data_IF_554452026463
#
_entry.id   IF_554452026463
#
_cell.length_a   1.000
_cell.length_b   1.000
_cell.length_c   1.000
_cell.angle_alpha   90.00
_cell.angle_beta   90.00
_cell.angle_gamma   90.00
#
_symmetry.space_group_name_H-M   'P 1'
#
loop_
_entity.id
_entity.type
_entity.pdbx_description
1 polymer ?
#
# COMPACT_ATOMS: atom_id res chain seq x y z
N UNK A 1 -3.55 28.17 0.24
CA UNK A 1 -3.66 27.10 0.89
C UNK A 1 -3.08 25.94 -0.47
N UNK A 2 -2.00 25.32 -0.06
CA UNK A 2 -1.38 24.24 -1.60
C UNK A 2 -1.44 22.97 -1.17
N UNK A 3 -2.58 22.39 -1.83
CA UNK A 3 -2.06 21.04 -1.89
C UNK A 3 -1.81 20.01 -2.01
N UNK A 4 -1.13 18.96 -2.26
CA UNK A 4 -0.47 18.30 -2.56
C UNK A 4 -0.99 16.21 -2.60
N UNK A 5 -1.78 16.00 -3.48
CA UNK A 5 -2.46 14.90 -3.37
C UNK A 5 -3.26 14.69 -2.52
N UNK A 6 -4.01 13.47 -2.24
CA UNK A 6 -4.87 13.29 -1.57
C UNK A 6 -5.07 12.12 -1.28
N UNK A 7 -6.06 11.62 -0.21
CA UNK A 7 -6.93 9.79 -0.18
C UNK A 7 -8.16 9.98 -0.13
N UNK A 8 -8.56 9.27 -0.18
CA UNK A 8 -9.98 8.27 0.28
C UNK A 8 -10.18 7.03 1.02
N UNK A 9 -11.02 7.65 2.31
CA UNK A 9 -11.60 6.31 3.11
C UNK A 9 -12.66 5.66 2.96
N UNK A 10 -13.54 5.98 1.45
CA UNK A 10 -14.62 5.21 1.45
C UNK A 10 -15.90 5.72 1.59
N UNK A 11 -15.71 7.36 2.59
CA UNK A 11 -16.99 8.41 3.04
C UNK A 11 -15.98 9.74 2.39
N UNK A 12 -14.84 10.10 3.22
CA UNK A 12 -14.66 11.26 3.10
C UNK A 12 -12.83 10.81 1.97
N UNK A 13 -13.06 12.32 1.25
CA UNK A 13 -11.80 12.68 0.22
C UNK A 13 -11.04 13.62 1.09
N UNK A 14 -9.51 13.08 1.41
CA UNK A 14 -9.02 14.19 2.62
C UNK A 14 -7.82 14.86 1.33
N UNK A 15 -7.58 15.93 1.50
CA UNK A 15 -7.02 16.75 0.80
C UNK A 15 -5.38 17.19 1.68
N UNK A 16 -4.67 16.13 0.80
CA UNK A 16 -2.71 16.93 1.62
C UNK A 16 -2.67 17.97 1.31
N UNK A 17 -1.68 19.07 2.72
CA UNK A 17 -1.40 20.26 2.63
C UNK A 17 0.36 20.14 2.39
N UNK A 18 0.70 20.24 1.05
CA UNK A 18 1.72 20.77 0.23
C UNK A 18 2.72 21.54 1.76
N UNK A 19 1.97 22.59 2.11
CA UNK A 19 3.12 23.73 2.53
C UNK A 19 1.09 24.22 3.51
N UNK A 20 1.51 25.13 4.78
CA UNK A 20 0.71 24.98 6.15
C UNK A 20 -0.02 24.52 6.71
N UNK A 21 0.06 22.67 6.83
CA UNK A 21 -0.63 22.09 7.28
C UNK A 21 -1.74 21.48 7.82
N UNK A 22 -2.28 22.71 7.24
CA UNK A 22 -4.14 22.48 7.33
C UNK A 22 -4.24 21.67 6.60
N UNK A 23 -5.40 20.32 7.50
CA UNK A 23 -5.69 18.74 6.28
C UNK A 23 -7.24 19.23 6.03
N UNK A 24 -7.56 19.52 4.73
CA UNK A 24 -9.26 19.34 4.52
C UNK A 24 -9.61 17.84 4.26
N UNK A 25 -10.89 17.70 4.43
CA UNK A 25 -11.61 16.74 3.89
C UNK A 25 -12.81 17.29 3.52
N UNK A 26 -13.56 16.54 2.69
CA UNK A 26 -15.12 16.23 1.97
C UNK A 26 -15.46 15.50 2.40
N UNK A 27 -17.20 15.33 2.59
CA UNK A 27 -18.08 14.37 2.85
C UNK A 27 -18.95 14.24 1.43
N UNK A 28 -18.06 12.65 0.92
CA UNK A 28 -19.08 12.95 -0.30
C UNK A 28 -20.32 12.16 -0.50
N UNK A 29 -20.84 12.21 1.02
CA UNK A 29 -22.31 11.89 1.22
C UNK A 29 -23.17 13.18 1.27
N UNK A 30 -22.23 14.33 1.53
CA UNK A 30 -22.58 15.81 1.70
C UNK A 30 -22.91 16.38 -0.33
N UNK A 31 -23.37 17.51 -0.02
CA UNK A 31 -23.71 18.23 -1.34
C UNK A 31 -21.78 19.10 -1.75
N UNK A 32 -21.50 19.37 -2.74
CA UNK A 32 -19.65 19.19 -3.02
C UNK A 32 -19.99 20.92 -2.60
N UNK A 33 -20.97 21.81 -3.02
CA UNK A 33 -21.16 23.08 -2.92
C UNK A 33 -21.58 23.44 -1.66
N UNK A 34 -21.84 22.87 -0.78
CA UNK A 34 -22.23 23.14 1.11
C UNK A 34 -20.99 23.21 1.71
N UNK A 35 -20.68 24.20 2.13
CA UNK A 35 -19.77 24.46 3.02
C UNK A 35 -19.65 23.54 4.46
N UNK A 36 -21.17 22.66 4.78
CA UNK A 36 -21.32 21.68 5.94
C UNK A 36 -20.84 20.65 5.60
N UNK A 37 -20.27 20.26 3.98
CA UNK A 37 -19.90 18.72 3.87
C UNK A 37 -18.08 19.19 3.82
N UNK A 38 -18.03 20.13 4.38
CA UNK A 38 -16.50 20.24 4.70
C UNK A 38 -15.69 20.59 5.63
N UNK A 39 -14.40 19.97 6.32
CA UNK A 39 -13.86 19.91 7.38
C UNK A 39 -12.51 20.61 6.98
N UNK A 40 -12.28 21.26 8.06
CA UNK A 40 -10.81 21.78 8.23
C UNK A 40 -10.00 21.79 9.77
N UNK A 41 -8.39 20.77 9.74
CA UNK A 41 -7.95 20.82 10.94
C UNK A 41 -6.30 21.08 10.76
N UNK A 42 -5.96 22.05 11.54
CA UNK A 42 -4.94 22.48 11.63
C UNK A 42 -4.03 21.46 12.40
N UNK A 43 -3.57 20.67 11.27
CA UNK A 43 -2.40 19.58 12.07
C UNK A 43 -0.80 19.66 12.07
N UNK A 44 -0.53 20.94 12.04
CA UNK A 44 0.83 21.48 12.90
C UNK A 44 0.92 21.46 13.96
N UNK A 45 -0.29 21.25 14.64
CA UNK A 45 -0.28 21.06 16.30
C UNK A 45 0.06 19.80 16.31
N UNK A 46 0.07 18.79 15.96
CA UNK A 46 0.33 16.67 15.70
C UNK A 46 1.28 16.73 15.40
N UNK A 47 2.11 17.76 14.65
CA UNK A 47 3.63 17.32 13.92
C UNK A 47 2.96 17.66 12.57
N UNK A 48 2.30 17.54 11.77
CA UNK A 48 1.88 17.77 10.67
C UNK A 48 2.97 18.51 9.64
N UNK A 49 3.82 18.45 8.98
CA UNK A 49 4.74 19.35 8.07
C UNK A 49 4.36 19.66 6.69
N UNK A 50 5.09 19.53 5.66
CA UNK A 50 4.98 20.13 4.43
C UNK A 50 4.70 18.14 4.47
N UNK A 51 3.54 17.74 3.40
CA UNK A 51 3.17 16.79 2.80
C UNK A 51 3.06 16.23 1.37
N UNK A 52 3.13 15.39 0.76
CA UNK A 52 3.30 14.80 -0.65
C UNK A 52 1.84 13.84 -0.80
N UNK A 53 0.82 13.62 -0.73
CA UNK A 53 0.20 12.14 -0.26
C UNK A 53 -0.41 11.78 0.86
N UNK A 54 -1.06 10.61 0.49
CA UNK A 54 -1.28 9.88 2.26
C UNK A 54 -1.61 8.71 1.66
N UNK A 55 -1.45 7.65 2.42
CA UNK A 55 -1.88 6.10 2.46
C UNK A 55 -2.98 6.02 3.48
N UNK A 56 -3.74 5.18 2.83
CA UNK A 56 -4.66 5.02 3.56
C UNK A 56 -5.18 3.11 3.60
N UNK A 57 -5.32 2.88 4.91
CA UNK A 57 -4.50 1.17 5.73
C UNK A 57 -6.22 0.52 5.52
N UNK A 58 -7.09 1.58 5.19
CA UNK A 58 -8.38 0.48 5.57
C UNK A 58 -9.22 1.46 7.30
N UNK A 59 -7.98 1.93 8.03
CA UNK A 59 -8.75 2.37 9.71
C UNK A 59 -7.74 3.41 9.32
N UNK A 60 -6.19 3.71 9.15
CA UNK A 60 -5.38 4.92 9.58
C UNK A 60 -4.97 5.53 8.18
N UNK A 61 -4.94 7.06 7.95
CA UNK A 61 -4.55 7.77 7.29
C UNK A 61 -2.99 8.14 7.85
N UNK A 62 -2.29 8.03 6.74
CA UNK A 62 -0.80 7.89 7.00
C UNK A 62 0.20 9.17 5.78
N UNK A 63 0.22 10.15 6.41
CA UNK A 63 0.77 11.36 5.61
C UNK A 63 1.96 10.81 5.43
N UNK A 64 2.79 11.51 3.81
CA UNK A 64 3.86 11.42 3.39
C UNK A 64 4.57 12.20 3.53
N UNK A 65 5.59 12.51 4.77
CA UNK A 65 6.12 13.70 4.75
C UNK A 65 7.16 13.83 4.00
N UNK A 66 7.13 15.31 3.28
CA UNK A 66 7.88 15.74 2.20
C UNK A 66 9.31 16.69 2.27
N UNK A 67 10.21 16.45 2.82
CA UNK A 67 11.76 17.04 3.26
C UNK A 67 12.13 17.10 4.21
N UNK A 68 11.24 16.39 5.27
CA UNK A 68 11.00 15.47 6.74
C UNK A 68 11.23 13.93 6.60
N UNK A 69 11.00 13.86 8.02
CA UNK A 69 11.34 12.74 8.04
C UNK A 69 10.43 12.34 9.58
N UNK A 70 8.96 13.53 9.66
CA UNK A 70 8.25 13.51 10.82
C UNK A 70 6.92 12.22 10.56
N UNK A 71 6.39 11.35 10.80
CA UNK A 71 5.41 10.77 9.98
C UNK A 71 4.26 11.05 10.74
N UNK A 72 3.30 11.06 9.91
CA UNK A 72 2.43 11.54 10.48
C UNK A 72 0.89 10.57 10.31
N UNK A 73 0.31 9.99 10.94
CA UNK A 73 -1.03 9.24 11.06
C UNK A 73 -2.67 10.08 11.55
N UNK A 74 -3.54 9.21 10.79
CA UNK A 74 -4.96 9.95 11.50
C UNK A 74 -5.30 9.05 11.53
N UNK A 75 -6.62 8.27 12.61
CA UNK A 75 -7.58 7.82 12.95
C UNK A 75 -8.72 8.03 12.69
N UNK A 76 -8.91 7.11 11.43
CA UNK A 76 -10.61 7.56 10.58
C UNK A 76 -11.40 7.71 11.02
N UNK A 77 -12.13 6.51 12.27
CA UNK A 77 -12.54 6.46 13.49
C UNK A 77 -13.32 7.49 14.11
N UNK A 78 -12.44 7.75 14.51
CA UNK A 78 -12.38 8.97 15.43
C UNK A 78 -12.57 10.81 15.14
N UNK A 79 -12.74 10.97 16.21
CA UNK A 79 -13.34 13.12 15.69
C UNK A 79 -11.83 13.53 14.77
N UNK A 80 -12.47 13.80 13.52
CA UNK A 80 -10.84 14.52 12.97
C UNK A 80 -10.72 15.86 13.18
N UNK A 81 -10.83 16.85 14.24
CA UNK A 81 -10.37 17.35 14.56
C UNK A 81 -10.26 17.74 15.91
N UNK A 82 -10.34 16.15 16.39
CA UNK A 82 -9.58 16.17 17.88
C UNK A 82 -8.32 15.79 17.88
N UNK A 83 -7.14 16.28 18.08
CA UNK A 83 -5.77 16.09 18.22
C UNK A 83 -5.72 14.68 18.73
N UNK A 84 -6.06 14.01 19.74
CA UNK A 84 -5.84 12.74 20.00
C UNK A 84 -6.22 11.80 18.66
N UNK A 85 -7.26 12.02 18.27
CA UNK A 85 -6.97 11.05 16.86
C UNK A 85 -6.14 10.89 16.19
N UNK A 86 -4.74 11.64 16.63
CA UNK A 86 -3.84 12.15 15.66
C UNK A 86 -2.43 11.35 16.24
N UNK A 87 -1.54 10.56 15.39
CA UNK A 87 -0.56 9.87 16.25
C UNK A 87 1.04 10.48 15.09
N UNK A 88 2.09 10.88 15.99
CA UNK A 88 3.49 11.62 15.08
C UNK A 88 4.35 10.19 15.70
N UNK A 89 5.30 10.06 14.63
CA UNK A 89 6.81 9.55 14.72
C UNK A 89 7.71 9.95 13.65
N UNK A 90 9.02 10.21 14.55
CA UNK A 90 10.48 10.26 13.90
C UNK A 90 10.79 9.05 13.64
N UNK A 91 11.15 9.22 12.26
CA UNK A 91 11.78 8.22 11.57
C UNK A 91 12.64 8.41 10.75
N UNK A 92 13.53 9.68 11.44
CA UNK A 92 14.24 9.86 10.60
C UNK A 92 16.33 9.34 10.31
N UNK A 93 16.13 7.96 11.11
CA UNK A 93 17.69 7.53 11.10
C UNK A 93 16.97 5.63 11.29
N UNK A 94 16.06 5.82 10.58
CA UNK A 94 15.07 3.74 10.67
C UNK A 94 16.65 3.73 10.01
N UNK A 95 16.98 2.36 10.80
CA UNK A 95 17.68 1.32 9.64
C UNK A 95 19.39 1.84 9.88
N UNK A 96 19.57 3.17 10.46
CA UNK A 96 20.84 3.65 10.11
C UNK A 96 20.79 4.71 8.88
N UNK A 97 19.57 4.58 8.15
CA UNK A 97 19.85 5.50 6.77
C UNK A 97 19.25 6.66 7.25
N UNK A 98 19.31 7.80 6.29
CA UNK A 98 18.34 9.13 6.44
C UNK A 98 16.95 8.92 5.80
N UNK A 99 16.24 8.99 6.52
CA UNK A 99 14.57 8.36 6.42
C UNK A 99 13.50 9.32 6.29
N UNK A 100 14.19 11.18 5.25
CA UNK A 100 12.99 11.49 5.25
C UNK A 100 13.33 12.34 4.22
N UNK A 101 11.70 12.54 3.46
CA UNK A 101 11.40 13.28 2.43
C UNK A 101 10.84 12.37 1.30
N UNK A 102 9.71 11.63 1.08
CA UNK A 102 9.06 10.88 0.85
C UNK A 102 7.57 11.52 -0.33
N UNK A 103 7.73 11.27 -1.34
CA UNK A 103 6.47 11.20 -2.24
C UNK A 103 5.67 10.26 -2.51
N UNK A 104 4.61 10.35 -1.82
CA UNK A 104 3.25 9.38 -1.83
C UNK A 104 3.99 7.90 -1.01
N UNK A 105 2.91 7.16 -1.58
CA UNK A 105 3.19 5.87 -0.76
C UNK A 105 2.57 4.85 -1.13
N UNK A 106 2.43 3.39 -0.71
CA UNK A 106 1.05 2.24 -0.63
C UNK A 106 1.07 1.39 0.60
N UNK A 107 -0.12 1.01 0.67
CA UNK A 107 -0.35 -0.02 1.25
C UNK A 107 -0.47 -1.61 0.86
N UNK A 108 0.47 -2.47 1.36
CA UNK A 108 0.38 -3.88 0.84
C UNK A 108 -0.45 -4.54 1.24
N UNK A 109 -1.48 -4.34 2.73
CA UNK A 109 -2.14 -5.56 3.35
C UNK A 109 -1.30 -5.49 4.70
N UNK A 110 -0.13 -5.12 5.01
CA UNK A 110 0.69 -5.19 5.92
C UNK A 110 1.57 -4.05 6.42
N UNK A 111 2.49 -3.96 5.55
CA UNK A 111 2.92 -2.53 5.61
C UNK A 111 2.49 -0.99 4.64
N UNK A 112 3.02 -0.24 5.31
CA UNK A 112 2.59 1.27 5.00
C UNK A 112 4.52 1.33 4.34
N UNK A 113 4.79 1.58 2.79
CA UNK A 113 5.70 1.67 2.36
C UNK A 113 5.70 3.15 1.70
N UNK A 114 6.96 4.22 2.07
CA UNK A 114 6.61 5.52 1.57
C UNK A 114 7.83 5.39 0.16
N UNK A 115 7.43 5.96 -0.91
CA UNK A 115 8.06 6.18 -1.27
C UNK A 115 9.35 7.46 -2.11
N UNK A 116 10.50 7.19 -1.64
CA UNK A 116 11.48 8.16 -1.58
C UNK A 116 11.66 9.23 -2.71
N UNK A 117 11.69 10.36 -2.35
CA UNK A 117 12.13 11.46 -2.92
C UNK A 117 13.01 11.80 -2.64
N UNK A 118 13.29 13.08 -2.26
CA UNK A 118 14.12 14.10 -1.70
C UNK A 118 14.65 14.63 -0.32
N UNK A 119 15.63 14.43 0.50
CA UNK A 119 15.91 15.12 1.26
C UNK A 119 16.68 16.70 1.43
N UNK A 120 16.79 17.27 2.40
CA UNK A 120 18.07 18.36 2.71
C UNK A 120 19.12 17.59 2.60
N UNK A 121 19.52 17.78 1.89
CA UNK A 121 21.74 17.09 1.60
C UNK A 121 22.26 18.18 2.81
N UNK A 122 23.56 17.40 3.11
CA UNK A 122 24.83 18.04 3.29
C UNK A 122 25.07 18.79 2.08
N UNK A 123 26.35 19.78 2.56
CA UNK A 123 25.80 20.85 1.49
C UNK A 123 27.36 19.60 0.37
N UNK A 124 26.75 19.79 -1.02
CA UNK A 124 27.81 19.06 -1.70
C UNK A 124 27.24 17.49 -1.95
N UNK A 125 26.40 16.78 -1.25
CA UNK A 125 25.60 16.66 -1.67
C UNK A 125 24.44 15.76 -2.80
N UNK A 126 23.56 14.76 -3.46
CA UNK A 126 22.72 14.92 -4.01
C UNK A 126 21.01 14.89 -3.13
N UNK A 127 20.79 15.85 -3.56
CA UNK A 127 19.25 15.61 -2.31
C UNK A 127 18.31 14.76 -2.76
N UNK A 128 18.63 13.69 -4.01
CA UNK A 128 17.38 12.70 -4.25
C UNK A 128 18.42 11.80 -2.99
N UNK A 129 17.41 10.62 -3.01
CA UNK A 129 17.67 9.39 -2.05
C UNK A 129 16.60 8.48 -2.57
N UNK A 130 17.17 6.99 -2.46
CA UNK A 130 16.27 5.71 -2.25
C UNK A 130 15.98 4.68 -1.48
N UNK A 131 16.30 5.68 -0.23
CA UNK A 131 15.76 5.05 1.06
C UNK A 131 14.16 4.58 1.42
N UNK A 132 13.88 3.48 0.70
CA UNK A 132 12.29 3.59 1.04
C UNK A 132 12.05 2.85 2.72
N UNK A 133 11.10 3.80 3.26
CA UNK A 133 10.77 3.51 4.73
C UNK A 133 9.46 2.60 4.56
N UNK A 134 9.34 1.77 5.71
CA UNK A 134 7.90 1.02 5.66
C UNK A 134 7.68 0.83 7.15
N UNK A 135 6.47 0.84 7.37
CA UNK A 135 5.82 0.75 8.72
C UNK A 135 5.09 -0.58 9.01
N UNK A 136 4.92 -1.18 9.83
CA UNK A 136 4.58 -3.13 10.64
C UNK A 136 3.22 -2.50 11.15
N UNK A 137 1.84 -2.40 10.19
CA UNK A 137 0.51 -1.73 10.73
C UNK A 137 0.02 -2.85 11.98
N UNK A 138 0.75 -3.67 11.88
CA UNK A 138 0.44 -4.50 12.93
C UNK A 138 1.14 -4.48 14.35
N UNK A 139 2.07 -3.51 14.85
CA UNK A 139 2.72 -3.57 15.64
C UNK A 139 2.10 -1.45 15.92
N UNK A 140 2.83 -1.22 17.23
CA UNK A 140 2.38 0.54 17.62
C UNK A 140 3.19 0.96 16.69
N UNK A 141 2.57 2.17 16.92
CA UNK A 141 3.24 3.35 15.98
C UNK A 141 4.26 3.64 16.46
N UNK A 142 4.62 4.11 17.55
CA UNK A 142 5.81 4.42 18.43
C UNK A 142 6.59 3.50 18.91
N UNK A 143 6.16 2.27 18.23
CA UNK A 143 7.47 0.46 18.47
C UNK A 143 8.66 1.63 17.24
N UNK A 144 9.60 1.67 17.54
CA UNK A 144 10.79 1.73 16.46
C UNK A 144 11.18 0.36 15.77
N UNK A 145 10.78 -0.80 16.50
CA UNK A 145 10.67 -2.16 15.88
C UNK A 145 9.92 -2.58 15.04
N UNK A 146 8.70 -1.68 14.34
CA UNK A 146 7.87 -1.67 13.63
C UNK A 146 8.22 -0.73 12.38
N UNK A 147 9.15 -0.04 12.28
CA UNK A 147 9.99 0.35 10.84
C UNK A 147 10.91 0.14 10.74
N UNK A 148 11.21 -0.08 9.50
CA UNK A 148 12.54 -0.79 8.64
C UNK A 148 12.49 0.13 7.39
N UNK A 149 14.16 0.25 7.09
CA UNK A 149 14.13 1.18 5.70
C UNK A 149 15.45 0.01 4.70
N UNK A 150 14.84 0.34 3.55
CA UNK A 150 16.04 -0.38 2.84
C UNK A 150 16.37 0.77 2.04
N UNK A 151 17.81 0.71 1.62
CA UNK A 151 18.16 1.24 0.53
C UNK A 151 18.58 0.68 -1.00
N UNK A 152 17.59 1.27 -1.57
CA UNK A 152 17.56 0.75 -3.06
C UNK A 152 18.53 1.46 -4.08
N UNK A 153 19.48 2.32 -3.87
CA UNK A 153 19.61 3.45 -4.68
C UNK A 153 20.91 2.65 -5.58
N UNK A 154 21.57 1.67 -5.27
CA UNK A 154 22.09 0.37 -6.16
C UNK A 154 21.35 -0.89 -6.93
N UNK A 155 20.31 -0.82 -6.68
CA UNK A 155 19.18 -2.02 -7.61
C UNK A 155 19.37 -2.05 -8.80
N UNK A 156 20.03 -3.87 -8.82
CA UNK A 156 20.50 -4.39 -9.77
C UNK A 156 21.74 -3.59 -10.81
N UNK A 157 22.89 -2.93 -9.85
CA UNK A 157 24.01 -2.07 -10.46
C UNK A 157 24.15 -0.84 -11.31
N UNK A 158 22.34 -0.99 -11.00
CA UNK A 158 21.76 0.48 -11.68
C UNK A 158 21.98 1.27 -10.26
N UNK A 159 22.20 3.13 -10.72
CA UNK A 159 22.08 4.31 -10.32
C UNK A 159 20.25 4.20 -10.40
N UNK A 160 19.50 4.42 -8.68
CA UNK A 160 18.31 3.99 -9.02
C UNK A 160 17.86 5.56 -7.41
N UNK A 161 17.76 6.43 -8.00
CA UNK A 161 17.14 7.77 -6.89
C UNK A 161 16.32 8.98 -8.00
N UNK A 162 15.69 9.53 -7.40
CA UNK A 162 14.65 9.96 -7.76
C UNK A 162 13.53 10.22 -8.55
N UNK A 163 12.75 9.24 -7.54
CA UNK A 163 11.42 8.44 -8.00
C UNK A 163 10.40 9.79 -7.51
N UNK A 164 9.38 9.26 -8.52
CA UNK A 164 8.17 10.48 -7.81
C UNK A 164 6.51 9.95 -7.89
N UNK A 165 6.74 9.13 -7.10
CA UNK A 165 5.18 8.81 -6.48
C UNK A 165 5.53 7.67 -7.57
N UNK A 166 4.29 6.52 -7.63
CA UNK A 166 4.23 5.37 -8.09
C UNK A 166 2.84 4.86 -8.40
N UNK A 167 2.36 3.61 -8.83
CA UNK A 167 1.53 2.88 -8.89
C UNK A 167 1.32 1.56 -8.10
N UNK A 168 0.46 0.80 -7.78
CA UNK A 168 0.69 -0.02 -6.92
C UNK A 168 -0.34 -1.09 -7.21
N UNK A 169 -0.06 -2.26 -7.97
CA UNK A 169 -1.20 -2.90 -8.91
C UNK A 169 -1.80 -4.67 -7.99
N UNK A 170 -1.66 -3.64 -6.49
CA UNK A 170 -1.80 -5.05 -5.46
C UNK A 170 -0.76 -6.07 -5.02
N UNK A 171 -0.12 -6.12 -5.57
CA UNK A 171 1.54 -7.03 -5.15
C UNK A 171 2.81 -6.65 -5.89
N UNK A 172 3.21 -5.64 -6.43
CA UNK A 172 3.82 -4.70 -6.72
C UNK A 172 3.88 -3.22 -6.82
N UNK A 173 4.82 -2.06 -6.43
CA UNK A 173 4.66 -0.99 -6.62
C UNK A 173 5.94 -1.03 -7.27
N UNK A 174 5.01 -0.24 -8.25
CA UNK A 174 6.00 0.57 -9.87
C UNK A 174 6.29 2.50 -9.41
N UNK A 175 7.36 2.72 -9.15
CA UNK A 175 8.09 3.79 -9.38
C UNK A 175 8.18 4.51 -10.13
N UNK A 176 7.70 5.69 -9.90
CA UNK A 176 7.90 6.51 -11.75
C UNK A 176 9.19 7.15 -11.44
N UNK A 177 9.93 7.11 -12.46
CA UNK A 177 11.60 7.70 -12.91
C UNK A 177 11.10 9.25 -12.77
N UNK A 178 12.07 10.15 -12.01
CA UNK A 178 11.80 11.43 -12.81
C UNK A 178 13.48 11.83 -13.11
N UNK A 179 14.21 11.93 -11.76
CA UNK A 179 15.55 12.61 -11.51
C UNK A 179 16.71 12.19 -11.43
N UNK A 180 17.89 12.00 -11.75
CA UNK A 180 19.52 11.53 -11.78
C UNK A 180 19.84 11.78 -10.73
N UNK A 181 20.71 11.47 -10.06
CA UNK A 181 21.35 11.85 -8.94
C UNK A 181 22.02 13.45 -9.11
N UNK A 182 22.11 14.18 -10.16
CA UNK A 182 22.60 15.83 -10.38
C UNK A 182 21.24 16.22 -10.26
N UNK A 183 19.69 15.70 -10.32
CA UNK A 183 18.71 16.60 -10.47
C UNK A 183 18.74 17.58 -11.37
N UNK A 184 19.50 17.45 -12.66
CA UNK A 184 19.59 18.13 -13.58
C UNK A 184 18.34 17.32 -14.30
N UNK A 185 19.33 15.97 -15.07
CA UNK A 185 18.39 15.01 -16.02
C UNK A 185 17.54 14.03 -15.53
N UNK A 186 16.97 13.77 -16.13
CA UNK A 186 15.74 12.94 -16.40
C UNK A 186 16.19 11.51 -16.52
N UNK A 187 15.77 10.29 -15.73
CA UNK A 187 15.92 9.21 -16.08
C UNK A 187 15.40 8.49 -16.60
N UNK A 188 15.04 7.33 -17.32
CA UNK A 188 13.69 6.01 -17.53
C UNK A 188 13.86 4.76 -16.98
N UNK A 189 14.22 4.45 -15.58
CA UNK A 189 14.92 3.54 -14.95
C UNK A 189 13.53 2.93 -14.42
N UNK A 190 12.94 2.54 -14.18
CA UNK A 190 11.18 1.85 -13.41
C UNK A 190 12.07 1.35 -12.23
N UNK A 191 11.49 1.26 -11.68
CA UNK A 191 12.20 0.45 -10.87
C UNK A 191 10.59 -0.10 -9.67
N UNK A 192 10.39 -1.69 -9.87
CA UNK A 192 9.78 -2.10 -9.12
C UNK A 192 9.77 -2.73 -8.00
N UNK A 193 9.12 -2.41 -6.40
CA UNK A 193 9.35 -3.21 -5.72
C UNK A 193 8.53 -4.19 -4.96
N UNK A 194 8.61 -5.48 -4.64
CA UNK A 194 7.53 -6.56 -4.91
C UNK A 194 7.31 -6.86 -3.45
N UNK A 195 6.12 -6.21 -2.94
CA UNK A 195 5.86 -6.02 -1.69
C UNK A 195 5.37 -7.00 -0.89
N UNK A 196 5.06 -8.22 -1.13
CA UNK A 196 4.88 -9.71 -0.60
C UNK A 196 5.69 -10.29 -0.28
N UNK A 197 6.84 -9.87 -0.54
CA UNK A 197 8.19 -10.52 -0.44
C UNK A 197 8.89 -10.96 1.08
N UNK A 198 7.59 -11.45 2.09
CA UNK A 198 8.39 -11.66 3.34
C UNK A 198 7.30 -12.89 4.16
N UNK A 199 5.95 -12.93 3.91
CA UNK A 199 5.22 -13.13 4.98
C UNK A 199 4.18 -14.52 4.82
N UNK A 200 3.83 -14.80 3.16
CA UNK A 200 3.57 -15.52 3.25
C UNK A 200 3.05 -15.92 1.70
N UNK A 201 3.16 -17.31 1.27
CA UNK A 201 3.32 -18.43 0.23
C UNK A 201 2.35 -18.07 -0.42
N UNK A 202 0.85 -17.57 0.26
CA UNK A 202 -0.01 -17.13 -0.86
C UNK A 202 -0.99 -16.32 -0.54
N UNK A 203 -2.13 -16.01 -1.09
CA UNK A 203 -3.00 -14.61 -0.51
C UNK A 203 -4.53 -15.01 -1.51
N UNK A 204 -5.45 -15.25 -1.53
CA UNK A 204 -6.65 -15.02 -2.42
C UNK A 204 -7.34 -14.02 -1.96
N UNK A 205 -7.21 -13.06 -2.52
CA UNK A 205 -7.89 -11.54 -1.93
C UNK A 205 -9.48 -11.12 -2.91
N UNK A 206 -10.28 -10.36 -2.34
CA UNK A 206 -11.40 -9.83 -2.28
C UNK A 206 -10.86 -8.34 -2.67
N UNK A 207 -11.13 -7.34 -3.63
CA UNK A 207 -11.00 -5.95 -3.39
C UNK A 207 -12.42 -5.83 -4.50
N UNK A 208 -13.60 -5.12 -3.44
CA UNK A 208 -14.76 -4.26 -3.82
C UNK A 208 -14.37 -2.83 -4.25
N UNK A 209 -14.93 -1.68 -5.11
CA UNK A 209 -14.46 -0.58 -4.92
C UNK A 209 -15.91 0.23 -4.24
N UNK A 210 -14.96 0.68 -3.56
CA UNK A 210 -15.69 1.57 -2.39
C UNK A 210 -15.20 1.44 -0.84
N UNK A 211 -14.51 0.45 -0.49
CA UNK A 211 -14.44 0.06 0.62
C UNK A 211 -13.40 -0.38 1.61
N UNK A 212 -12.20 -0.30 0.69
CA UNK A 212 -10.90 -0.37 1.01
C UNK A 212 -9.88 0.29 0.01
N UNK A 213 -9.22 1.84 0.25
CA UNK A 213 -8.30 2.90 -0.19
C UNK A 213 -7.02 2.24 -0.23
N UNK A 214 -6.99 2.05 -1.09
CA UNK A 214 -5.27 1.61 -1.60
C UNK A 214 -4.99 0.15 -1.96
N UNK A 215 -4.96 -1.27 -1.59
CA UNK A 215 -5.04 -2.08 -2.31
C UNK A 215 -6.40 -2.64 -3.31
N UNK A 216 -7.24 -2.09 -3.19
CA UNK A 216 -8.67 -2.76 -4.23
C UNK A 216 -9.18 -1.71 -5.11
N UNK A 217 -8.01 -0.46 -4.90
CA UNK A 217 -8.87 0.82 -6.13
C UNK A 217 -7.90 0.16 -7.22
N UNK A 218 -6.94 0.02 -7.59
CA UNK A 218 -6.10 -0.59 -8.96
C UNK A 218 -6.52 -2.13 -9.42
N UNK A 219 -7.19 -3.11 -9.09
CA UNK A 219 -7.31 -4.04 -9.03
C UNK A 219 -8.93 -4.79 -8.56
N UNK A 220 -9.89 -4.25 -8.86
CA UNK A 220 -11.30 -4.59 -8.74
C UNK A 220 -11.47 -5.83 -8.77
N UNK A 221 -11.90 -6.83 -8.17
CA UNK A 221 -12.48 -8.22 -7.98
C UNK A 221 -11.49 -8.54 -7.59
N UNK A 222 -11.55 -10.08 -7.70
CA UNK A 222 -10.49 -11.33 -7.17
C UNK A 222 -9.82 -11.09 -7.11
N UNK A 223 -8.71 -11.77 -6.69
CA UNK A 223 -7.06 -12.26 -7.28
C UNK A 223 -6.49 -12.93 -6.26
N UNK A 224 -5.88 -13.67 -6.70
CA UNK A 224 -4.96 -14.85 -6.34
C UNK A 224 -3.39 -14.72 -6.49
N UNK A 225 -3.04 -14.43 -5.39
CA UNK A 225 -0.92 -14.51 -5.56
C UNK A 225 -0.22 -14.99 -4.96
N UNK A 226 0.67 -15.81 -5.35
CA UNK A 226 1.88 -16.54 -4.71
C UNK A 226 2.91 -16.01 -4.57
N UNK A 227 3.89 -16.14 -3.25
CA UNK A 227 5.09 -15.62 -3.12
C UNK A 227 6.06 -17.12 -3.58
N UNK A 228 6.97 -16.76 -4.62
CA UNK A 228 7.68 -17.37 -5.26
C UNK A 228 9.34 -17.35 -4.99
N UNK A 229 9.90 -18.16 -5.20
CA UNK A 229 11.94 -17.18 -4.80
C UNK A 229 12.15 -16.65 -6.39
N UNK A 230 10.96 -16.39 -6.93
CA UNK A 230 11.41 -15.45 -8.03
C UNK A 230 10.83 -14.11 -8.12
N UNK A 231 9.85 -13.93 -6.97
CA UNK A 231 9.18 -12.68 -6.51
C UNK A 231 7.74 -13.07 -6.28
N UNK A 232 6.88 -12.42 -6.28
CA UNK A 232 4.90 -12.02 -6.16
C UNK A 232 4.56 -12.58 -7.90
N UNK A 233 4.01 -13.68 -7.64
CA UNK A 233 2.91 -13.79 -8.59
C UNK A 233 1.61 -13.35 -8.78
N UNK A 234 0.72 -13.05 -9.78
CA UNK A 234 -0.51 -12.44 -8.74
C UNK A 234 -1.42 -12.90 -10.66
N UNK A 235 -2.78 -13.09 -10.08
CA UNK A 235 -3.57 -13.30 -11.17
C UNK A 235 -4.63 -12.57 -10.58
N UNK A 236 -5.55 -12.20 -12.14
CA UNK A 236 -7.30 -10.91 -11.00
C UNK A 236 -8.07 -11.12 -12.37
N UNK A 237 -9.29 -10.81 -11.59
CA UNK A 237 -10.03 -10.68 -12.39
C UNK A 237 -10.39 -9.37 -13.36
N UNK A 238 -10.27 -8.61 -12.54
CA UNK A 238 -10.45 -6.83 -12.61
C UNK A 238 -11.77 -6.70 -13.19
N UNK A 239 -12.81 -7.35 -12.61
CA UNK A 239 -13.97 -7.38 -12.51
C UNK A 239 -14.62 -7.27 -10.98
N UNK A 240 -15.19 -6.73 -10.44
CA UNK A 240 -15.84 -7.09 -9.28
C UNK A 240 -16.67 -8.10 -8.99
N UNK A 241 -17.28 -9.07 -7.55
CA UNK A 241 -18.02 -10.21 -7.89
C UNK A 241 -19.39 -9.37 -8.18
N UNK A 242 -20.70 -10.16 -8.60
CA UNK A 242 -21.98 -9.45 -8.11
C UNK A 242 -22.22 -9.97 -6.64
N UNK A 243 -23.54 -9.38 -6.39
CA UNK A 243 -24.47 -9.62 -5.23
C UNK A 243 -24.63 -11.38 -5.20
N UNK A 244 -24.42 -12.16 -3.91
CA UNK A 244 -24.54 -13.42 -3.78
C UNK A 244 -23.26 -14.01 -3.21
N UNK A 245 -23.42 -15.61 -3.15
CA UNK A 245 -22.46 -16.40 -2.51
C UNK A 245 -22.12 -16.68 -3.67
N UNK A 246 -20.29 -16.34 -3.40
CA UNK A 246 -19.27 -17.39 -4.18
C UNK A 246 -18.22 -18.20 -3.92
N UNK A 247 -18.17 -19.14 -4.82
CA UNK A 247 -16.86 -20.49 -4.76
C UNK A 247 -15.81 -19.74 -5.54
N UNK A 248 -15.04 -19.65 -4.71
CA UNK A 248 -13.45 -18.80 -4.85
C UNK A 248 -12.17 -19.85 -5.09
N UNK A 249 -11.66 -20.60 -5.88
CA UNK A 249 -10.16 -21.69 -5.76
C UNK A 249 -9.11 -20.63 -6.72
N UNK A 250 -7.74 -20.38 -5.55
CA UNK A 250 -6.71 -20.17 -6.40
C UNK A 250 -5.75 -21.22 -6.68
N UNK A 251 -5.31 -21.84 -7.39
CA UNK A 251 -4.44 -22.82 -8.08
C UNK A 251 -3.21 -22.40 -8.29
N UNK A 252 -1.93 -22.57 -7.73
CA UNK A 252 -0.65 -22.57 -8.80
C UNK A 252 -0.59 -24.20 -8.70
N UNK A 253 0.14 -24.20 -10.07
CA UNK A 253 0.67 -25.25 -9.87
C UNK A 253 2.10 -26.17 -10.36
N UNK A 254 2.71 -24.45 -9.71
CA UNK A 254 4.47 -24.91 -10.45
C UNK A 254 4.82 -24.19 -11.62
N UNK A 255 3.42 -23.69 -12.54
CA UNK A 255 4.06 -23.50 -13.96
C UNK A 255 2.45 -22.63 -14.41
N UNK A 256 1.45 -22.25 -13.63
CA UNK A 256 0.76 -21.00 -13.98
C UNK A 256 0.01 -21.13 -12.16
N UNK A 257 -0.52 -19.43 -12.61
CA UNK A 257 -1.73 -19.31 -11.37
C UNK A 257 -3.04 -19.51 -12.52
N UNK A 258 -4.01 -20.09 -11.76
CA UNK A 258 -5.54 -19.94 -12.25
C UNK A 258 -6.44 -19.10 -10.59
N UNK A 259 -6.86 -18.70 -11.42
CA UNK A 259 -8.39 -17.82 -10.29
C UNK A 259 -9.86 -19.02 -10.94
N UNK A 260 -10.31 -19.30 -10.40
CA UNK A 260 -11.92 -19.54 -10.77
C UNK A 260 -12.56 -19.33 -9.66
N UNK A 261 -13.46 -19.04 -10.10
CA UNK A 261 -15.42 -18.51 -9.79
C UNK A 261 -16.17 -19.53 -9.79
N UNK A 262 -17.07 -20.00 -9.35
CA UNK A 262 -18.21 -20.75 -9.53
C UNK A 262 -18.19 -21.74 -10.52
N UNK A 263 -16.88 -22.56 -9.89
CA UNK A 263 -16.08 -23.80 -11.39
C UNK A 263 -16.05 -23.29 -12.29
N UNK A 264 -16.03 -22.03 -12.83
CA UNK A 264 -15.45 -21.43 -14.11
C UNK A 264 -13.96 -20.60 -13.67
N UNK A 265 -13.08 -21.07 -14.91
CA UNK A 265 -11.44 -20.45 -14.65
C UNK A 265 -11.81 -18.87 -14.88
N UNK A 266 -11.39 -18.06 -14.38
CA UNK A 266 -12.15 -16.54 -14.71
C UNK A 266 -10.66 -15.90 -15.09
N UNK A 267 -9.68 -16.51 -14.50
CA UNK A 267 -8.31 -15.99 -15.07
C UNK A 267 -7.06 -16.72 -14.82
N UNK A 268 -5.86 -17.22 -15.78
CA UNK A 268 -5.00 -17.50 -15.82
C UNK A 268 -3.88 -16.67 -16.02
N UNK A 269 -2.54 -16.92 -15.61
CA UNK A 269 -1.52 -16.25 -15.84
C UNK A 269 -0.17 -17.53 -16.03
N UNK A 270 0.60 -17.21 -16.59
CA UNK A 270 2.11 -18.30 -16.31
C UNK A 270 2.54 -17.66 -15.21
N UNK A 271 3.15 -18.25 -14.59
CA UNK A 271 3.98 -18.27 -13.48
C UNK A 271 4.71 -19.22 -12.93
N UNK A 272 6.41 -19.28 -12.81
CA UNK A 272 6.91 -20.23 -12.57
C UNK A 272 7.97 -19.94 -11.06
N UNK A 273 8.40 -21.26 -10.41
CA UNK A 273 8.91 -20.55 -9.22
C UNK A 273 8.59 -21.51 -8.22
N UNK A 274 9.31 -21.83 -7.25
CA UNK A 274 9.14 -22.48 -5.82
C UNK A 274 8.67 -21.56 -5.32
N UNK A 275 7.43 -22.19 -4.51
CA UNK A 275 7.02 -21.54 -3.11
C UNK A 275 7.61 -21.19 -2.47
N UNK A 276 7.47 -19.81 -1.61
CA UNK A 276 8.35 -19.88 -0.80
C UNK A 276 7.28 -20.20 1.04
N UNK A 277 8.02 -20.79 1.32
CA UNK A 277 7.28 -21.57 2.66
C UNK A 277 7.72 -20.88 3.87
N UNK A 278 6.58 -19.61 4.29
CA UNK A 278 6.98 -19.11 6.12
C UNK A 278 6.25 -19.87 6.57
N UNK A 279 7.07 -19.64 8.13
CA UNK A 279 6.40 -20.61 8.65
C UNK A 279 5.57 -19.14 9.72
N UNK A 280 4.68 -19.15 9.14
CA UNK A 280 2.88 -18.00 9.45
C UNK A 280 2.05 -18.84 9.08
N UNK A 281 1.16 -18.42 10.12
CA UNK A 281 -0.72 -19.04 10.30
C UNK A 281 -1.45 -18.73 9.04
N UNK A 282 -1.82 -19.57 8.33
CA UNK A 282 -3.24 -18.86 7.34
C UNK A 282 -4.13 -18.15 7.86
N UNK A 283 -4.63 -17.33 7.52
CA UNK A 283 -5.66 -16.37 8.10
C UNK A 283 -6.70 -16.31 7.09
N UNK A 284 -8.00 -15.98 7.79
CA UNK A 284 -8.98 -15.90 6.94
C UNK A 284 -9.93 -14.70 7.03
N UNK A 285 -11.01 -14.00 6.45
CA UNK A 285 -11.83 -13.09 6.83
C UNK A 285 -11.16 -11.18 6.95
N UNK A 286 -9.21 -11.73 7.03
CA UNK A 286 -8.68 -10.38 7.42
C UNK A 286 -7.40 -10.65 6.62
N UNK A 287 -6.56 -9.43 6.66
CA UNK A 287 -5.09 -9.72 6.11
C UNK A 287 -4.22 -9.78 7.55
N UNK A 288 -3.40 -10.53 7.87
CA UNK A 288 -2.33 -10.76 8.88
C UNK A 288 -2.17 -9.12 9.17
N UNK A 289 -2.23 -9.29 10.50
CA UNK A 289 -2.30 -7.10 10.93
C UNK A 289 -3.34 -6.68 11.26
N UNK A 290 -4.20 -7.02 10.94
CA UNK A 290 -5.59 -6.27 10.97
C UNK A 290 -6.24 -5.11 10.03
N UNK A 291 -5.15 -4.88 9.23
CA UNK A 291 -5.26 -3.84 8.11
C UNK A 291 -6.68 -4.05 7.18
N UNK A 292 -7.12 -4.98 7.11
CA UNK A 292 -8.25 -4.88 5.53
C UNK A 292 -9.45 -6.47 6.09
N UNK A 293 -10.52 -5.65 6.50
CA UNK A 293 -11.50 -7.17 7.17
C UNK A 293 -12.32 -7.65 5.73
N UNK A 294 -12.57 -8.84 5.55
CA UNK A 294 -13.75 -8.84 4.40
C UNK A 294 -15.24 -8.69 5.26
N UNK A 295 -15.68 -7.53 4.64
CA UNK A 295 -16.87 -7.65 4.99
C UNK A 295 -18.13 -8.59 4.10
N UNK A 296 -18.21 -9.27 4.87
CA UNK A 296 -19.25 -10.84 4.54
C UNK A 296 -18.88 -11.85 5.12
N UNK A 297 -19.68 -12.71 4.73
CA UNK A 297 -20.02 -14.08 5.02
C UNK A 297 -19.14 -14.86 4.48
N UNK A 298 -17.99 -15.89 5.47
CA UNK A 298 -17.31 -16.99 4.77
C UNK A 298 -17.81 -18.12 5.59
N UNK A 299 -18.33 -19.23 4.79
CA UNK A 299 -18.60 -20.35 5.16
C UNK A 299 -17.45 -21.29 5.14
N UNK A 300 -16.60 -21.58 4.21
CA UNK A 300 -15.54 -22.24 4.20
C UNK A 300 -14.17 -22.37 3.75
N UNK A 301 -13.44 -22.47 4.20
CA UNK A 301 -12.38 -22.33 3.91
C UNK A 301 -11.56 -23.69 3.37
N UNK A 302 -10.35 -24.31 2.62
CA UNK A 302 -9.81 -25.15 2.41
C UNK A 302 -8.50 -24.50 1.76
N UNK A 303 -7.32 -25.66 2.14
CA UNK A 303 -5.64 -25.25 1.54
C UNK A 303 -5.96 -27.01 1.28
N UNK A 304 -5.41 -27.10 0.05
CA UNK A 304 -4.83 -28.46 -0.01
C UNK A 304 -3.54 -28.01 -1.07
N UNK A 305 -2.56 -29.04 -0.21
CA UNK A 305 -1.13 -29.25 -0.41
C UNK A 305 -0.70 -29.38 -2.21
N UNK A 306 -1.87 -29.70 -2.82
CA UNK A 306 -1.64 -30.66 -4.39
C UNK A 306 -3.03 -29.45 -5.16
N UNK A 307 -2.19 -29.03 -6.47
CA UNK A 307 -3.30 -28.42 -7.28
C UNK A 307 -4.50 -29.02 -7.73
N UNK A 308 -5.48 -28.25 -7.72
CA UNK A 308 -6.60 -29.28 -7.98
C UNK A 308 -6.72 -29.09 -9.43
N UNK A 309 -7.69 -30.21 -10.19
CA UNK A 309 -7.97 -30.52 -11.66
C UNK A 309 -8.90 -29.70 -11.69
N UNK A 310 -9.58 -29.32 -13.10
CA UNK A 310 -10.73 -28.28 -13.44
C UNK A 310 -11.64 -29.49 -12.90
N UNK A 311 -12.01 -30.54 -12.96
CA UNK A 311 -12.66 -31.62 -12.87
C UNK A 311 -13.14 -31.93 -10.63
N UNK A 312 -12.32 -31.40 -10.11
CA UNK A 312 -11.83 -31.58 -8.94
C UNK A 312 -12.99 -30.07 -8.39
N UNK A 313 -12.41 -29.05 -9.14
CA UNK A 313 -13.16 -27.23 -8.49
C UNK A 313 -14.94 -27.76 -9.16
N UNK A 314 -14.66 -28.16 -10.09
CA UNK A 314 -16.36 -28.15 -10.75
C UNK A 314 -17.50 -29.06 -9.83
N UNK A 315 -17.30 -30.04 -8.64
CA UNK A 315 -17.58 -30.90 -8.24
C UNK A 315 -18.11 -29.88 -6.64
#
# INVERSE_FOLDING_TARGET
>A
VCFDGGAFDGRFVYFVPLIHGVVVRYDTQGPFDDVASWEAFDARTVGLGMNVGAVFDGHWLYFCAYGHASMVRYDTRKPFTDPSSWAQYDAAHTGGLDTGGFDGGFFDGRYVTFCPWTRTPPPGEAGYHCNYLRYDTTRSFDDAAAWSAYDASATDGLESLGYNAGAFDGGSFYAAPLYASDGEAFHGRMMRVDTLGGDGAFSLRFCDYGHNGGLCAAVPGPSFLVNTKGGVRSVATHQPLGAGVHYLVGVYDGASLQLWIDGRLAAKREARGDLLAPDLPVTTGHLGGGGASFDGQIDAVAVAPEAWTAEQIRQ
#
